data_IF_109605496406
#
_entry.id   IF_109605496406
#
_cell.length_a   1.000
_cell.length_b   1.000
_cell.length_c   1.000
_cell.angle_alpha   90.00
_cell.angle_beta   90.00
_cell.angle_gamma   90.00
#
_symmetry.space_group_name_H-M   'P 1'
#
loop_
_entity.id
_entity.type
_entity.pdbx_description
1 polymer ?
#
# COMPACT_ATOMS: atom_id res chain seq x y z
N UNK A 1 58.61 7.73 4.40
CA UNK A 1 58.97 9.32 3.58
C UNK A 1 58.13 9.20 2.21
N UNK A 2 57.01 10.71 2.34
CA UNK A 2 56.76 11.39 1.50
C UNK A 2 56.25 10.66 -0.17
N UNK A 3 55.33 10.72 -0.63
CA UNK A 3 54.36 11.53 -1.13
C UNK A 3 53.96 12.11 -2.76
N UNK A 4 53.20 11.57 -3.46
CA UNK A 4 52.42 11.97 -4.37
C UNK A 4 52.93 12.50 -5.46
N UNK A 5 52.82 11.51 -6.67
CA UNK A 5 51.34 12.18 -8.10
C UNK A 5 51.48 10.88 -9.28
N UNK A 6 49.68 11.13 -9.05
CA UNK A 6 48.83 11.51 -10.02
C UNK A 6 49.01 10.74 -11.10
N UNK A 7 47.93 9.46 -11.52
CA UNK A 7 48.06 8.84 -12.87
C UNK A 7 47.47 7.92 -12.82
N UNK A 8 46.07 7.90 -13.41
CA UNK A 8 45.14 6.83 -13.18
C UNK A 8 45.30 5.86 -14.45
N UNK A 9 45.35 4.53 -13.88
CA UNK A 9 45.84 3.19 -14.97
C UNK A 9 45.08 3.31 -15.74
N UNK A 10 44.86 4.35 -16.80
CA UNK A 10 44.20 4.32 -17.50
C UNK A 10 44.37 2.93 -18.69
N UNK A 11 44.19 1.89 -18.77
CA UNK A 11 43.65 0.81 -19.32
C UNK A 11 43.51 0.75 -21.00
N UNK A 12 44.42 1.25 -21.61
CA UNK A 12 44.67 1.60 -23.01
C UNK A 12 44.20 -0.25 -23.35
N UNK A 13 43.02 -0.60 -23.67
CA UNK A 13 43.24 -1.30 -24.37
C UNK A 13 43.46 -0.54 -26.06
N UNK A 14 44.22 -0.76 -26.00
CA UNK A 14 44.90 -0.63 -27.20
C UNK A 14 44.79 -1.83 -27.96
N UNK A 15 43.68 -1.51 -28.84
CA UNK A 15 43.21 -2.13 -29.97
C UNK A 15 44.65 -1.83 -31.03
N UNK A 16 45.42 -2.94 -30.71
CA UNK A 16 46.10 -2.91 -32.08
C UNK A 16 45.52 -3.17 -32.85
N UNK A 17 45.38 -2.29 -33.92
CA UNK A 17 44.56 -2.43 -35.26
C UNK A 17 46.44 -2.73 -35.89
N UNK A 18 46.52 -4.05 -35.96
CA UNK A 18 47.85 -4.53 -36.28
C UNK A 18 47.61 -4.13 -38.17
N UNK A 19 48.63 -3.06 -38.67
CA UNK A 19 48.14 -3.10 -39.79
C UNK A 19 48.87 -4.30 -41.08
N UNK A 20 47.77 -4.86 -41.83
CA UNK A 20 47.68 -6.14 -42.74
C UNK A 20 49.06 -6.08 -43.00
N UNK A 21 49.96 -7.09 -42.90
CA UNK A 21 51.03 -7.29 -43.59
C UNK A 21 51.12 -8.04 -44.50
N UNK A 22 51.53 -7.60 -45.64
CA UNK A 22 51.69 -7.73 -47.09
C UNK A 22 52.29 -9.67 -47.26
N UNK A 23 51.84 -10.33 -46.82
CA UNK A 23 52.05 -11.80 -46.93
C UNK A 23 50.66 -12.56 -46.91
N UNK A 24 50.25 -12.81 -47.85
CA UNK A 24 48.67 -13.40 -47.98
C UNK A 24 48.30 -14.49 -46.86
N UNK A 25 48.38 -14.29 -46.28
CA UNK A 25 47.54 -15.03 -45.18
C UNK A 25 46.16 -14.77 -44.66
N UNK A 26 44.68 -14.80 -45.26
CA UNK A 26 43.62 -14.80 -45.00
C UNK A 26 43.46 -15.07 -43.25
N UNK A 27 43.79 -14.55 -42.04
CA UNK A 27 43.78 -14.87 -41.01
C UNK A 27 41.73 -14.23 -40.57
N UNK A 28 41.46 -15.29 -39.83
CA UNK A 28 40.15 -15.35 -39.34
C UNK A 28 40.26 -13.97 -38.17
N UNK A 29 39.27 -13.27 -38.07
CA UNK A 29 38.70 -12.00 -37.56
C UNK A 29 37.52 -11.54 -37.05
N UNK A 30 37.77 -10.88 -35.63
CA UNK A 30 36.31 -9.90 -35.29
C UNK A 30 36.46 -8.87 -36.52
N UNK A 31 35.03 -8.99 -37.02
CA UNK A 31 34.58 -7.56 -37.65
C UNK A 31 34.39 -6.11 -37.49
N UNK A 32 34.20 -5.37 -37.88
CA UNK A 32 33.38 -4.11 -37.42
C UNK A 32 32.11 -3.99 -36.74
N UNK A 33 32.07 -3.10 -35.36
CA UNK A 33 30.94 -3.46 -34.91
C UNK A 33 29.52 -2.99 -35.23
N UNK A 34 28.31 -3.37 -35.33
CA UNK A 34 26.83 -2.82 -35.90
C UNK A 34 27.14 -1.79 -35.06
N UNK A 35 26.08 -0.82 -35.15
CA UNK A 35 25.78 0.26 -35.03
C UNK A 35 24.83 0.09 -33.25
N UNK A 36 24.88 0.61 -32.56
CA UNK A 36 24.15 0.85 -31.00
C UNK A 36 22.76 -0.15 -31.46
N UNK A 37 21.48 -0.64 -30.92
CA UNK A 37 20.25 -0.72 -30.84
C UNK A 37 19.74 0.38 -30.53
N UNK A 38 18.49 0.59 -30.62
CA UNK A 38 17.52 1.70 -29.85
C UNK A 38 17.63 1.20 -28.34
N UNK A 39 17.55 2.20 -27.49
CA UNK A 39 16.98 2.19 -26.28
C UNK A 39 15.74 1.08 -25.60
N UNK A 40 16.51 -0.16 -24.93
CA UNK A 40 15.46 -0.93 -24.80
C UNK A 40 13.89 -0.52 -24.07
N UNK A 41 13.86 0.75 -23.85
CA UNK A 41 13.05 1.40 -23.04
C UNK A 41 12.67 2.61 -23.51
N UNK A 42 11.06 3.26 -23.16
CA UNK A 42 10.75 4.37 -23.96
C UNK A 42 10.71 5.57 -23.08
N UNK A 43 11.23 5.20 -21.44
CA UNK A 43 11.11 6.30 -20.84
C UNK A 43 12.37 5.69 -19.48
N UNK A 44 13.08 6.76 -18.73
CA UNK A 44 13.81 6.80 -17.80
C UNK A 44 14.73 5.60 -18.64
N UNK A 45 15.74 4.80 -17.37
CA UNK A 45 16.83 3.89 -17.84
C UNK A 45 16.19 2.88 -18.49
N UNK A 46 17.24 2.40 -19.28
CA UNK A 46 17.47 1.09 -19.94
C UNK A 46 18.83 0.74 -20.45
N UNK A 47 18.55 -0.20 -21.74
CA UNK A 47 19.86 -1.08 -22.16
C UNK A 47 19.80 -0.56 -23.98
N UNK A 48 21.07 -0.45 -24.43
CA UNK A 48 21.54 -0.86 -25.69
C UNK A 48 22.10 -1.75 -25.99
N UNK A 49 22.52 -2.41 -27.16
CA UNK A 49 23.18 -3.31 -27.41
C UNK A 49 24.02 -3.52 -28.48
N UNK A 50 25.15 -3.72 -28.77
CA UNK A 50 25.62 -4.39 -30.34
C UNK A 50 26.06 -5.34 -30.42
N UNK A 51 26.22 -5.37 -31.72
CA UNK A 51 26.72 -6.54 -31.79
C UNK A 51 27.89 -6.99 -33.25
N UNK A 52 29.13 -7.74 -32.37
CA UNK A 52 30.74 -8.15 -32.95
C UNK A 52 30.52 -9.21 -33.56
N UNK A 53 30.67 -10.00 -35.28
CA UNK A 53 30.59 -10.94 -35.84
C UNK A 53 31.71 -11.09 -35.86
N UNK A 54 32.23 -12.86 -35.94
CA UNK A 54 33.19 -13.22 -36.54
C UNK A 54 33.44 -13.60 -37.99
N UNK A 55 34.31 -13.29 -38.69
CA UNK A 55 34.91 -13.43 -39.65
C UNK A 55 36.25 -14.66 -40.31
N UNK A 56 35.56 -15.94 -41.20
CA UNK A 56 36.42 -16.47 -41.51
C UNK A 56 37.21 -15.97 -42.45
N UNK A 57 38.32 -17.39 -42.84
CA UNK A 57 39.58 -17.01 -43.37
C UNK A 57 38.63 -16.73 -45.27
N UNK A 58 37.67 -16.99 -45.17
CA UNK A 58 36.97 -17.06 -46.79
C UNK A 58 36.14 -15.27 -46.41
N UNK A 59 36.36 -14.05 -45.73
CA UNK A 59 35.22 -13.31 -45.53
C UNK A 59 34.23 -13.21 -45.18
N UNK A 60 33.34 -14.57 -45.03
CA UNK A 60 32.23 -15.32 -44.46
C UNK A 60 31.87 -14.96 -43.39
N UNK A 61 30.85 -13.93 -42.90
CA UNK A 61 30.26 -13.93 -41.89
C UNK A 61 29.25 -14.87 -41.02
N UNK A 62 30.26 -15.50 -39.87
CA UNK A 62 30.03 -16.89 -38.69
C UNK A 62 28.74 -16.63 -37.88
N UNK A 63 28.58 -17.61 -37.74
CA UNK A 63 27.07 -17.80 -36.01
C UNK A 63 28.18 -17.28 -35.04
N UNK A 64 29.48 -16.94 -34.99
CA UNK A 64 29.94 -16.88 -33.69
C UNK A 64 29.68 -15.07 -33.87
N UNK A 65 29.52 -14.76 -32.03
CA UNK A 65 29.37 -13.35 -32.06
C UNK A 65 29.53 -13.04 -30.75
N UNK A 66 29.65 -11.65 -30.81
CA UNK A 66 29.68 -11.24 -29.09
C UNK A 66 28.99 -9.75 -29.21
N UNK A 67 28.21 -9.49 -27.67
CA UNK A 67 27.29 -8.44 -27.63
C UNK A 67 28.11 -7.94 -26.44
N UNK A 68 28.01 -6.32 -26.75
CA UNK A 68 28.81 -5.59 -26.13
C UNK A 68 27.42 -4.70 -25.47
N UNK A 69 26.95 -4.83 -24.20
CA UNK A 69 26.02 -3.95 -23.32
C UNK A 69 26.39 -2.67 -22.82
N UNK A 70 25.44 -1.68 -23.11
CA UNK A 70 25.32 -0.01 -22.69
C UNK A 70 24.52 0.53 -21.40
N UNK A 71 23.90 1.41 -21.11
CA UNK A 71 23.40 1.90 -20.40
C UNK A 71 22.81 2.96 -21.67
N UNK A 72 21.69 3.58 -21.30
CA UNK A 72 20.92 4.17 -22.04
C UNK A 72 20.00 5.11 -20.93
N UNK A 73 19.97 6.35 -20.71
CA UNK A 73 18.68 7.55 -20.38
C UNK A 73 18.13 7.93 -21.22
N UNK A 74 16.74 8.19 -21.07
CA UNK A 74 15.58 8.55 -21.58
C UNK A 74 15.04 9.57 -20.52
N UNK A 75 15.25 11.07 -21.06
CA UNK A 75 14.12 12.39 -20.04
C UNK A 75 13.06 11.72 -19.99
N UNK A 76 12.26 11.14 -19.97
CA UNK A 76 10.86 11.00 -19.60
C UNK A 76 10.81 10.06 -19.04
N UNK A 77 9.79 10.64 -17.68
CA UNK A 77 9.17 9.89 -16.97
C UNK A 77 8.26 8.85 -17.38
N UNK A 78 8.82 7.70 -16.37
CA UNK A 78 8.19 6.26 -16.33
C UNK A 78 6.78 6.65 -15.85
N UNK A 79 5.63 5.88 -16.57
CA UNK A 79 4.87 5.24 -15.81
C UNK A 79 4.80 4.45 -14.53
N UNK A 80 4.14 5.12 -13.69
CA UNK A 80 4.09 3.86 -12.02
C UNK A 80 2.60 3.75 -12.11
N UNK A 81 2.27 2.45 -12.14
CA UNK A 81 1.28 1.84 -11.88
C UNK A 81 0.85 1.89 -10.55
N UNK A 82 -0.63 2.21 -10.31
CA UNK A 82 -0.97 2.06 -8.93
C UNK A 82 -1.04 0.56 -8.40
N UNK A 83 -0.55 0.40 -6.94
CA UNK A 83 -1.12 -0.65 -6.12
C UNK A 83 -1.83 -0.33 -5.20
N UNK A 84 -2.28 -1.23 -4.78
CA UNK A 84 -2.99 -1.50 -3.22
C UNK A 84 -2.14 -1.56 -2.21
N UNK A 85 -2.45 -0.52 -1.20
CA UNK A 85 -2.22 -0.77 0.08
C UNK A 85 -2.51 -2.39 0.45
N UNK A 86 -1.96 -3.16 2.13
CA UNK A 86 -2.79 -4.26 2.13
C UNK A 86 -3.82 -3.61 3.21
N UNK A 87 -4.66 -4.38 3.19
CA UNK A 87 -6.64 -4.24 3.94
C UNK A 87 -6.25 -3.77 5.16
N UNK A 88 -6.71 -3.16 5.70
CA UNK A 88 -6.92 -2.95 6.98
C UNK A 88 -7.32 -3.96 8.04
N UNK A 89 -7.02 -4.04 9.14
CA UNK A 89 -8.28 -5.09 9.50
C UNK A 89 -9.44 -4.77 9.70
N UNK A 90 -10.46 -5.51 9.69
CA UNK A 90 -11.94 -5.62 9.51
C UNK A 90 -12.29 -4.44 11.03
N UNK A 91 -13.63 -3.63 10.92
CA UNK A 91 -13.77 -3.10 12.38
C UNK A 91 -14.50 -3.91 13.04
N UNK A 92 -15.16 -3.08 13.90
CA UNK A 92 -16.10 -4.06 14.87
C UNK A 92 -17.31 -4.38 14.13
N UNK A 93 -17.82 -5.12 14.42
CA UNK A 93 -19.31 -5.05 14.09
C UNK A 93 -20.38 -4.20 14.49
N UNK A 94 -21.17 -3.99 13.26
CA UNK A 94 -21.90 -2.87 13.08
C UNK A 94 -23.19 -2.84 14.74
N UNK A 95 -23.15 -4.37 14.75
CA UNK A 95 -23.93 -4.51 16.49
C UNK A 95 -22.97 -5.20 17.55
N UNK A 96 -23.97 -4.64 18.94
CA UNK A 96 -22.68 -5.52 19.96
C UNK A 96 -23.45 -6.81 20.33
N UNK A 97 -24.10 -7.19 19.47
CA UNK A 97 -25.09 -8.63 19.63
C UNK A 97 -25.79 -9.28 18.43
N UNK A 98 -25.45 -10.05 18.08
CA UNK A 98 -26.06 -11.04 17.19
C UNK A 98 -25.83 -10.42 15.91
N UNK A 99 -26.74 -10.52 14.84
CA UNK A 99 -26.13 -10.25 13.29
C UNK A 99 -25.85 -8.79 13.05
N UNK A 100 -24.52 -8.73 12.67
CA UNK A 100 -24.11 -7.42 12.14
C UNK A 100 -22.75 -6.98 10.90
N UNK A 101 -22.43 -6.21 10.75
CA UNK A 101 -21.49 -5.84 9.30
C UNK A 101 -20.57 -5.79 10.00
N UNK A 102 -19.30 -5.86 9.61
CA UNK A 102 -18.09 -5.34 9.75
C UNK A 102 -17.92 -4.76 8.57
N UNK A 103 -16.77 -3.78 8.29
CA UNK A 103 -16.02 -3.40 7.10
C UNK A 103 -14.34 -3.37 7.04
N UNK A 104 -13.51 -3.25 6.05
CA UNK A 104 -12.18 -3.02 5.76
C UNK A 104 -12.27 -2.36 4.47
N UNK A 105 -11.09 -1.47 4.73
CA UNK A 105 -10.62 -0.69 3.71
C UNK A 105 -8.92 -0.75 3.06
N UNK A 106 -8.87 -0.30 1.75
CA UNK A 106 -7.51 0.32 1.32
C UNK A 106 -7.71 0.92 0.43
N UNK A 107 -6.24 1.50 0.00
CA UNK A 107 -5.91 2.58 -0.62
C UNK A 107 -5.26 2.35 -1.90
N UNK A 108 -5.38 3.50 -2.72
CA UNK A 108 -4.41 2.80 -4.05
C UNK A 108 -3.16 3.53 -3.95
N UNK A 109 -2.18 3.45 -3.22
CA UNK A 109 -1.56 4.30 -2.58
C UNK A 109 0.11 3.96 -2.46
N UNK A 110 0.52 2.28 -2.67
CA UNK A 110 1.54 1.94 -2.40
C UNK A 110 1.90 0.76 -3.77
N UNK A 111 2.12 1.49 -5.21
CA UNK A 111 2.54 2.71 -4.52
C UNK A 111 1.34 4.06 -5.33
N UNK A 112 1.65 5.06 -5.20
CA UNK A 112 0.21 6.08 -5.91
C UNK A 112 0.96 5.56 -7.62
N UNK A 113 -0.25 5.27 -8.47
CA UNK A 113 -0.27 5.97 -9.83
C UNK A 113 0.72 7.20 -10.19
N UNK A 114 1.74 7.20 -11.12
CA UNK A 114 1.95 8.28 -11.01
C UNK A 114 2.33 8.35 -13.07
N UNK A 115 2.52 9.66 -13.74
CA UNK A 115 2.43 9.81 -15.14
C UNK A 115 2.15 9.24 -16.04
N UNK A 116 0.95 9.25 -15.67
CA UNK A 116 -0.12 8.33 -16.25
C UNK A 116 -0.28 6.80 -16.36
N UNK A 117 0.68 5.99 -15.48
CA UNK A 117 0.07 4.76 -15.42
C UNK A 117 -1.24 4.72 -14.75
N UNK A 118 -1.41 3.16 -14.42
CA UNK A 118 -2.92 3.16 -14.45
C UNK A 118 -3.38 3.10 -13.18
N UNK A 119 -4.51 3.71 -12.62
CA UNK A 119 -5.42 3.35 -11.41
C UNK A 119 -5.52 1.57 -10.85
N UNK A 120 -5.88 1.77 -9.42
CA UNK A 120 -6.21 0.02 -9.04
C UNK A 120 -7.09 -0.49 -9.72
N UNK A 121 -7.84 -1.19 -9.78
CA UNK A 121 -8.84 -1.97 -10.54
C UNK A 121 -9.43 -2.59 -9.26
N UNK A 122 -10.70 -2.20 -8.95
CA UNK A 122 -11.68 -2.45 -7.95
C UNK A 122 -12.24 -1.76 -6.95
N UNK A 123 -12.30 -2.25 -6.08
CA UNK A 123 -12.71 -1.28 -5.06
C UNK A 123 -12.17 -1.26 -3.77
N UNK A 124 -12.09 -0.21 -2.98
CA UNK A 124 -10.87 0.10 -1.61
C UNK A 124 -11.32 0.09 -0.44
N UNK A 125 -12.90 -0.66 -0.42
CA UNK A 125 -13.87 -0.86 0.48
C UNK A 125 -14.10 -2.22 0.30
N UNK A 126 -14.39 -3.08 1.41
CA UNK A 126 -15.17 -4.29 1.33
C UNK A 126 -16.15 -4.68 2.73
N UNK A 127 -16.66 -5.33 2.62
CA UNK A 127 -18.01 -5.50 3.33
C UNK A 127 -18.28 -7.21 4.22
N UNK A 128 -18.58 -7.35 5.44
CA UNK A 128 -18.86 -9.02 5.30
C UNK A 128 -19.15 -9.08 6.55
N UNK A 129 -20.61 -10.34 6.36
CA UNK A 129 -21.29 -10.42 7.90
C UNK A 129 -20.30 -10.86 9.32
N UNK A 130 -21.10 -10.11 10.21
CA UNK A 130 -20.32 -10.86 11.44
C UNK A 130 -21.36 -11.12 12.31
N UNK A 131 -21.21 -12.19 13.42
CA UNK A 131 -22.48 -12.76 14.15
C UNK A 131 -21.42 -12.99 15.40
N UNK A 132 -22.04 -11.96 16.42
CA UNK A 132 -21.39 -11.94 18.00
C UNK A 132 -22.97 -12.82 18.73
N UNK A 133 -22.58 -13.09 20.09
CA UNK A 133 -23.35 -13.59 21.01
C UNK A 133 -24.91 -13.16 20.63
N UNK A 134 -25.50 -13.97 20.68
CA UNK A 134 -27.44 -13.59 21.07
C UNK A 134 -27.69 -12.52 21.68
N UNK A 135 -28.55 -11.62 21.34
CA UNK A 135 -28.48 -10.69 21.94
C UNK A 135 -29.61 -10.94 23.22
N UNK A 136 -29.74 -10.60 24.13
CA UNK A 136 -30.38 -10.36 25.60
C UNK A 136 -31.50 -10.47 25.07
N UNK A 137 -32.91 -11.40 25.78
CA UNK A 137 -34.04 -11.19 25.40
C UNK A 137 -34.56 -9.89 25.78
N UNK A 138 -35.74 -9.40 25.18
CA UNK A 138 -36.34 -8.43 25.93
C UNK A 138 -37.06 -8.25 27.44
N UNK A 139 -36.92 -7.53 28.48
CA UNK A 139 -37.95 -7.93 29.26
C UNK A 139 -39.13 -7.90 28.85
N UNK A 140 -40.12 -9.00 29.86
CA UNK A 140 -41.15 -9.70 29.47
C UNK A 140 -42.20 -8.31 29.84
N UNK A 141 -42.89 -7.55 29.37
CA UNK A 141 -44.01 -6.52 29.30
C UNK A 141 -43.21 -5.30 28.80
N UNK A 142 -42.24 -5.42 28.29
CA UNK A 142 -41.47 -4.11 27.35
C UNK A 142 -42.27 -3.32 26.38
N UNK A 143 -42.41 -2.20 27.09
CA UNK A 143 -43.61 -1.55 26.35
C UNK A 143 -42.47 -0.37 26.26
N UNK A 144 -42.70 0.36 24.35
CA UNK A 144 -41.87 1.02 23.76
C UNK A 144 -41.90 2.34 24.01
N UNK A 145 -43.42 2.79 24.42
CA UNK A 145 -44.19 3.64 24.85
C UNK A 145 -43.52 4.25 26.06
N UNK A 146 -43.80 3.15 27.21
CA UNK A 146 -43.40 3.68 28.64
C UNK A 146 -41.88 4.24 28.78
N UNK A 147 -41.30 3.92 27.31
CA UNK A 147 -39.47 4.51 27.57
C UNK A 147 -39.62 5.37 26.51
N UNK A 148 -41.00 6.40 26.77
CA UNK A 148 -40.56 7.66 26.28
C UNK A 148 -41.04 8.84 27.50
N UNK A 149 -41.75 8.54 28.92
CA UNK A 149 -41.94 8.87 29.66
C UNK A 149 -40.45 9.88 30.14
N UNK A 150 -41.01 11.08 30.70
CA UNK A 150 -39.92 11.90 31.34
C UNK A 150 -39.22 10.84 32.54
N UNK A 151 -37.81 11.27 32.24
CA UNK A 151 -37.07 10.39 33.41
C UNK A 151 -36.62 9.44 32.79
N UNK A 152 -36.76 8.57 31.95
CA UNK A 152 -36.77 7.47 30.92
C UNK A 152 -35.21 7.58 30.51
N UNK A 153 -34.10 6.71 30.46
CA UNK A 153 -33.11 7.06 29.75
C UNK A 153 -33.57 5.50 28.95
N UNK A 154 -33.19 6.17 27.65
CA UNK A 154 -33.19 5.13 26.10
C UNK A 154 -31.14 4.33 26.22
N UNK A 155 -31.31 3.14 25.93
CA UNK A 155 -30.02 2.62 25.83
C UNK A 155 -30.18 2.74 24.52
N UNK A 156 -28.41 2.73 24.03
CA UNK A 156 -28.47 3.56 22.62
C UNK A 156 -28.95 2.15 21.79
N UNK A 157 -28.83 0.86 22.29
CA UNK A 157 -29.29 -0.34 21.98
C UNK A 157 -30.35 -0.60 21.83
N UNK A 158 -31.53 0.57 22.18
CA UNK A 158 -33.44 0.20 21.76
C UNK A 158 -33.74 -0.76 22.21
N UNK A 159 -33.31 -1.37 23.18
CA UNK A 159 -34.01 -2.90 23.46
C UNK A 159 -34.43 -2.77 25.19
N UNK A 160 -34.22 -1.50 25.59
CA UNK A 160 -34.54 -1.01 27.07
C UNK A 160 -34.05 0.15 27.13
N UNK A 161 -35.01 0.58 28.53
CA UNK A 161 -34.66 1.94 29.02
C UNK A 161 -34.74 2.05 30.24
N UNK A 162 -33.31 2.53 31.13
CA UNK A 162 -33.34 2.69 32.60
C UNK A 162 -33.59 4.08 32.98
N UNK A 163 -34.20 4.10 34.80
CA UNK A 163 -34.70 4.98 35.50
C UNK A 163 -33.31 6.12 35.45
N UNK A 164 -34.01 7.49 35.57
CA UNK A 164 -32.94 8.24 35.60
C UNK A 164 -31.82 7.66 36.80
N UNK A 165 -32.54 7.49 37.86
CA UNK A 165 -31.18 7.09 38.81
C UNK A 165 -30.32 6.08 38.42
N UNK A 166 -30.21 4.88 37.59
CA UNK A 166 -29.49 3.78 36.90
C UNK A 166 -28.35 4.74 35.94
N UNK A 167 -28.71 5.99 35.80
CA UNK A 167 -27.97 6.50 34.82
C UNK A 167 -26.79 7.43 35.62
N UNK A 168 -25.56 6.90 35.06
CA UNK A 168 -24.32 7.46 35.46
C UNK A 168 -24.25 6.76 37.45
N UNK A 169 -24.58 6.13 37.63
CA UNK A 169 -24.41 5.07 38.74
C UNK A 169 -23.49 4.34 38.89
N UNK A 170 -22.38 4.13 37.85
CA UNK A 170 -21.44 3.01 37.91
C UNK A 170 -21.80 1.93 37.54
N UNK A 171 -22.83 1.64 37.68
CA UNK A 171 -23.45 0.21 37.52
C UNK A 171 -23.97 -0.08 35.63
N UNK A 172 -23.62 -1.13 35.09
CA UNK A 172 -24.26 -1.20 33.97
C UNK A 172 -25.65 -1.87 34.03
N UNK A 173 -26.21 -1.34 33.23
CA UNK A 173 -27.78 -1.65 33.23
C UNK A 173 -28.54 -1.69 31.87
N UNK A 174 -27.80 -0.86 31.36
CA UNK A 174 -27.97 -0.68 29.63
C UNK A 174 -26.97 -1.90 29.08
N UNK A 175 -26.97 -3.07 28.70
CA UNK A 175 -26.11 -4.12 27.76
C UNK A 175 -25.47 -3.57 27.24
N UNK A 176 -25.47 -2.48 26.68
CA UNK A 176 -24.24 -1.76 25.68
C UNK A 176 -23.89 -0.88 26.32
N UNK A 177 -24.01 -0.76 27.98
CA UNK A 177 -23.50 0.61 28.82
C UNK A 177 -23.23 2.31 28.47
N UNK A 178 -24.48 2.12 27.16
CA UNK A 178 -24.78 3.57 27.07
C UNK A 178 -25.12 4.39 28.21
N UNK A 179 -25.94 3.83 29.21
CA UNK A 179 -26.24 4.49 30.57
C UNK A 179 -25.09 5.20 31.17
N UNK A 180 -23.70 4.35 31.03
CA UNK A 180 -22.56 4.91 31.65
C UNK A 180 -21.79 5.34 30.77
N UNK A 181 -21.79 5.91 29.22
CA UNK A 181 -21.02 6.19 28.66
C UNK A 181 -20.93 7.48 28.05
N UNK A 182 -21.78 8.71 28.89
CA UNK A 182 -21.19 10.19 28.90
C UNK A 182 -21.96 10.89 29.72
N UNK A 183 -21.42 10.27 30.83
CA UNK A 183 -21.60 11.01 32.39
C UNK A 183 -21.01 12.15 32.86
N UNK A 184 -19.90 12.37 31.66
CA UNK A 184 -19.23 13.65 32.17
C UNK A 184 -19.95 14.81 31.41
N UNK A 185 -21.24 14.62 30.39
CA UNK A 185 -22.13 15.77 29.72
C UNK A 185 -23.76 16.08 30.60
N UNK A 186 -23.74 15.12 31.49
CA UNK A 186 -24.09 15.38 32.14
C UNK A 186 -24.34 16.32 33.48
N UNK A 187 -22.90 16.40 34.16
CA UNK A 187 -22.83 17.10 35.13
C UNK A 187 -23.10 19.03 34.95
N UNK A 188 -23.58 19.32 33.33
CA UNK A 188 -23.31 20.87 33.23
C UNK A 188 -25.05 20.93 32.50
N UNK A 189 -25.58 20.20 32.75
CA UNK A 189 -27.16 20.42 32.64
C UNK A 189 -27.57 21.39 33.64
N UNK A 190 -28.15 22.33 33.97
CA UNK A 190 -28.76 23.08 34.65
C UNK A 190 -30.88 22.91 35.10
N UNK A 191 -30.77 21.42 35.34
CA UNK A 191 -31.41 21.31 36.40
C UNK A 191 -32.15 19.56 36.39
N UNK A 192 -31.34 19.77 37.79
CA UNK A 192 -31.53 18.38 38.56
C UNK A 192 -30.31 17.07 38.56
N UNK A 193 -29.48 17.50 39.80
CA UNK A 193 -29.65 16.53 40.86
C UNK A 193 -29.55 15.42 41.07
N UNK A 194 -28.49 14.19 41.08
CA UNK A 194 -27.33 14.34 42.05
C UNK A 194 -26.27 13.14 41.90
N UNK A 195 -25.39 13.57 41.92
CA UNK A 195 -23.93 13.20 42.14
C UNK A 195 -23.92 14.04 42.87
N UNK A 196 -23.71 13.98 44.19
CA UNK A 196 -23.29 14.47 45.46
C UNK A 196 -23.24 13.02 46.14
N UNK A 197 -21.98 12.31 46.61
CA UNK A 197 -20.62 13.00 46.80
C UNK A 197 -19.88 11.60 46.85
N UNK A 198 -18.51 12.23 46.25
CA UNK A 198 -17.26 11.36 46.53
C UNK A 198 -16.83 12.22 48.18
N UNK A 199 -17.02 11.34 49.02
CA UNK A 199 -16.68 11.32 50.44
C UNK A 199 -15.46 10.43 50.62
N UNK A 200 -14.46 11.49 50.56
CA UNK A 200 -12.78 10.82 51.31
C UNK A 200 -12.96 11.39 52.43
#
# INVERSE_FOLDING_TARGET
>A
MRLFHSGTVTLLVLCIIVPATVDGDVSSAWGEWDSWSACSVTCGYGSITKTGYWFNEEGVKTNETFVQHSGCYLNIKCPVDGNWTMWSPYSACSKPCGQGIRTRTRYCTNPRPLNGGNECMGGGSDQTNCKLDDCPPIPPNFDIETCKQPGKLWCKSKRMCVEASQRCDRKVQCHDGSDESLCYKYKNSARGMYCTELKK
#
